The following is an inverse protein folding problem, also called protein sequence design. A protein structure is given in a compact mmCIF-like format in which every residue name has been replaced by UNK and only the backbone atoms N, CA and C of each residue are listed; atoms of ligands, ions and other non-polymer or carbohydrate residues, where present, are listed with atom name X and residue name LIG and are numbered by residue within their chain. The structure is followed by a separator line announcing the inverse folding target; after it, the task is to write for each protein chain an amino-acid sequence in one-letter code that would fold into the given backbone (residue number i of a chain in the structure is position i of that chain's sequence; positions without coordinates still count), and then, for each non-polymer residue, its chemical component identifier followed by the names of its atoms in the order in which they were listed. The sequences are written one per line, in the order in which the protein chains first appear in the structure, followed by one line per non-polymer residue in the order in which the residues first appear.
data_IF_989104969047
#
_entry.id   IF_989104969047
#
_cell.length_a   1.000
_cell.length_b   1.000
_cell.length_c   1.000
_cell.angle_alpha   90.00
_cell.angle_beta   90.00
_cell.angle_gamma   90.00
#
_symmetry.space_group_name_H-M   'P 1'
#
loop_
_entity.id
_entity.type
_entity.pdbx_description
1 polymer ?
#
# COMPACT_ATOMS: atom_id res chain seq x y z
N UNK A 1 2.80 -24.87 20.15
CA UNK A 1 1.83 -24.95 19.11
C UNK A 1 1.80 -23.82 17.68
N UNK A 2 1.64 -24.65 17.03
CA UNK A 2 2.31 -23.74 16.13
C UNK A 2 0.83 -23.43 15.08
N UNK A 3 0.66 -21.85 15.30
CA UNK A 3 -0.16 -21.32 14.49
C UNK A 3 -0.34 -21.27 13.22
N UNK A 4 -0.95 -22.10 11.92
CA UNK A 4 -0.65 -21.62 10.82
C UNK A 4 -0.59 -19.81 10.03
N UNK A 5 0.13 -19.53 9.63
CA UNK A 5 0.33 -18.16 9.30
C UNK A 5 -0.94 -18.43 7.60
N UNK A 6 -1.54 -17.55 7.92
CA UNK A 6 -2.71 -17.27 6.75
C UNK A 6 -2.65 -15.69 6.19
N UNK A 7 -2.92 -15.75 4.47
CA UNK A 7 -3.34 -14.41 4.32
C UNK A 7 -4.46 -14.18 4.56
N UNK A 8 -5.23 -12.93 4.48
CA UNK A 8 -6.56 -12.41 4.39
C UNK A 8 -6.58 -12.88 2.66
N UNK A 9 -8.23 -13.37 2.90
CA UNK A 9 -8.73 -14.50 1.52
C UNK A 9 -8.53 -13.97 0.10
N UNK A 10 -8.85 -12.69 -0.09
CA UNK A 10 -8.52 -12.30 -1.37
C UNK A 10 -7.43 -11.83 -1.98
N UNK A 11 -6.28 -11.68 -0.85
CA UNK A 11 -4.98 -11.08 -1.20
C UNK A 11 -4.53 -11.57 -2.24
N UNK A 12 -4.75 -12.71 -2.86
CA UNK A 12 -3.79 -12.86 -3.83
C UNK A 12 -4.53 -12.27 -5.16
N UNK A 13 -5.94 -12.03 -5.11
CA UNK A 13 -6.60 -11.78 -6.14
C UNK A 13 -6.53 -10.48 -6.19
N UNK A 14 -6.41 -9.68 -4.89
CA UNK A 14 -6.16 -8.01 -4.99
C UNK A 14 -4.72 -7.33 -5.82
N UNK A 15 -3.72 -8.52 -5.55
CA UNK A 15 -2.28 -8.11 -6.40
C UNK A 15 -2.65 -8.65 -7.26
N UNK A 16 -3.18 -9.25 -8.08
CA UNK A 16 -2.87 -10.14 -9.62
C UNK A 16 -4.06 -8.99 -10.62
N UNK A 17 -5.37 -8.62 -9.26
CA UNK A 17 -5.91 -7.67 -10.09
C UNK A 17 -5.27 -5.94 -10.40
N UNK A 18 -4.38 -5.96 -9.58
CA UNK A 18 -3.21 -4.43 -9.60
C UNK A 18 -2.54 -5.01 -10.41
N UNK A 19 -1.84 -6.27 -10.49
CA UNK A 19 -0.86 -6.42 -11.44
C UNK A 19 -0.94 -6.47 -13.14
N UNK A 20 -2.30 -7.06 -13.01
CA UNK A 20 -2.89 -7.16 -14.45
C UNK A 20 -3.39 -5.96 -15.33
N UNK A 21 -3.77 -4.92 -14.78
CA UNK A 21 -4.09 -3.09 -15.02
C UNK A 21 -2.68 -2.78 -14.88
N UNK A 22 -1.43 -3.28 -14.63
CA UNK A 22 -0.15 -2.85 -14.74
C UNK A 22 0.32 -1.66 -13.70
N UNK A 23 -0.29 -1.75 -12.57
CA UNK A 23 -0.47 -0.73 -11.74
C UNK A 23 0.79 -1.11 -10.66
N UNK A 24 2.02 -0.34 -10.52
CA UNK A 24 2.90 -0.42 -9.44
C UNK A 24 2.73 -0.47 -8.22
N UNK A 25 2.82 -1.10 -7.49
CA UNK A 25 2.71 -2.06 -6.35
C UNK A 25 4.09 -1.65 -5.53
N UNK A 26 3.76 -1.43 -4.37
CA UNK A 26 4.67 -1.08 -3.01
C UNK A 26 4.13 -1.77 -1.61
N UNK A 27 5.15 -2.17 -0.95
CA UNK A 27 4.44 -2.20 0.24
C UNK A 27 5.40 -1.43 1.65
N UNK A 28 4.90 -0.88 2.55
CA UNK A 28 5.41 0.07 3.85
C UNK A 28 4.88 -0.63 4.84
N UNK A 29 5.98 -0.84 5.43
CA UNK A 29 5.67 -1.59 6.89
C UNK A 29 6.40 -1.50 8.00
N UNK A 30 6.37 -0.93 9.16
CA UNK A 30 6.61 -0.33 10.56
C UNK A 30 7.44 -1.59 11.39
N UNK A 31 7.25 -2.97 10.70
CA UNK A 31 7.67 -3.74 11.81
C UNK A 31 9.37 -3.68 12.35
N UNK A 32 9.34 -4.23 13.31
CA UNK A 32 10.92 -4.59 13.81
C UNK A 32 11.23 -5.98 13.22
N UNK A 33 10.30 -6.81 13.10
CA UNK A 33 10.55 -8.31 12.17
C UNK A 33 11.02 -8.31 11.04
N UNK A 34 11.73 -7.53 10.57
CA UNK A 34 12.00 -7.26 9.28
C UNK A 34 12.16 -8.40 8.71
N UNK A 35 13.25 -9.41 9.13
CA UNK A 35 13.38 -10.86 7.82
C UNK A 35 12.33 -11.38 8.49
N UNK A 36 11.44 -11.76 9.59
CA UNK A 36 10.54 -12.64 8.86
C UNK A 36 8.90 -12.22 8.14
N UNK A 37 9.02 -10.95 7.90
CA UNK A 37 8.18 -9.88 7.09
C UNK A 37 8.46 -10.30 5.55
N UNK A 38 9.90 -9.98 5.19
CA UNK A 38 10.27 -10.49 4.15
C UNK A 38 10.23 -11.98 3.13
N UNK A 39 9.97 -12.99 4.20
CA UNK A 39 10.53 -14.08 4.54
C UNK A 39 8.92 -14.62 4.33
N UNK A 40 8.04 -14.27 4.78
CA UNK A 40 6.52 -14.32 4.57
C UNK A 40 5.99 -13.69 2.76
N UNK A 41 6.57 -12.82 2.81
CA UNK A 41 6.41 -12.39 1.46
C UNK A 41 6.79 -13.24 -0.18
N UNK A 42 8.31 -13.74 0.54
CA UNK A 42 8.58 -14.93 -0.66
C UNK A 42 8.23 -16.09 -0.22
N UNK A 43 7.15 -16.64 0.91
CA UNK A 43 6.88 -17.90 1.61
C UNK A 43 5.21 -17.51 0.35
N UNK A 44 5.03 -16.73 0.42
CA UNK A 44 3.81 -16.39 -0.13
C UNK A 44 3.29 -16.13 -1.79
N UNK A 45 5.03 -15.85 -1.67
CA UNK A 45 5.01 -15.60 -3.13
C UNK A 45 4.69 -14.08 -4.06
N UNK A 46 4.56 -13.23 -2.75
CA UNK A 46 4.30 -12.13 -3.27
C UNK A 46 4.99 -10.91 -3.53
N UNK A 47 6.54 -11.08 -3.44
CA UNK A 47 7.70 -11.02 -3.57
C UNK A 47 7.39 -9.92 -5.07
N UNK A 48 7.00 -10.80 -6.21
CA UNK A 48 7.14 -10.52 -7.14
C UNK A 48 5.82 -9.56 -7.75
N UNK A 49 4.70 -8.82 -6.64
CA UNK A 49 3.90 -7.89 -7.29
C UNK A 49 4.20 -6.53 -6.69
N UNK A 50 5.56 -6.58 -5.83
CA UNK A 50 5.68 -5.77 -4.84
C UNK A 50 7.62 -4.85 -5.75
N UNK A 51 6.75 -3.75 -6.53
CA UNK A 51 8.45 -2.98 -7.10
C UNK A 51 8.96 -2.32 -6.14
N UNK A 52 8.36 -1.84 -5.05
CA UNK A 52 9.51 -1.31 -3.83
C UNK A 52 8.45 -1.45 -2.66
N UNK A 53 9.26 -1.76 -1.99
CA UNK A 53 9.50 -2.10 -0.11
C UNK A 53 10.35 -1.34 0.67
N UNK A 54 9.69 -0.91 1.71
CA UNK A 54 9.87 0.01 3.02
C UNK A 54 9.72 -0.79 4.12
N UNK A 55 10.15 -1.77 4.51
CA UNK A 55 10.39 -2.32 5.61
C UNK A 55 10.75 -2.24 6.66
N UNK A 56 10.44 -1.21 8.24
CA UNK A 56 11.47 -1.05 9.01
C UNK A 56 11.08 -0.57 9.56
N UNK A 57 11.24 -0.13 11.06
CA UNK A 57 10.59 0.51 12.10
C UNK A 57 10.82 2.17 11.88
N UNK A 58 9.57 2.96 12.30
CA UNK A 58 9.42 3.83 11.79
C UNK A 58 8.21 5.16 11.57
N UNK A 59 8.36 5.85 10.72
CA UNK A 59 6.89 6.73 10.89
C UNK A 59 6.90 6.73 9.38
N UNK A 60 5.41 6.28 8.69
CA UNK A 60 5.18 5.86 7.35
C UNK A 60 5.20 6.89 6.75
N UNK A 61 5.17 8.12 6.88
CA UNK A 61 5.86 9.33 6.41
C UNK A 61 7.30 9.56 5.81
N UNK A 62 7.95 8.93 6.85
CA UNK A 62 9.21 8.38 6.13
C UNK A 62 9.77 7.43 5.13
N UNK A 63 8.72 6.14 4.91
CA UNK A 63 8.53 5.09 4.16
C UNK A 63 7.56 5.72 2.75
N UNK A 64 6.95 6.70 2.78
CA UNK A 64 6.64 7.30 2.05
C UNK A 64 7.26 8.62 1.51
N UNK A 65 8.18 9.43 1.29
CA UNK A 65 9.51 9.87 1.19
C UNK A 65 10.41 9.00 0.43
N UNK A 66 10.49 8.23 0.75
CA UNK A 66 11.34 7.12 -0.07
C UNK A 66 10.54 6.40 -1.47
N UNK A 67 9.88 6.28 -1.16
CA UNK A 67 8.80 5.43 -1.98
C UNK A 67 8.32 6.23 -3.17
N UNK A 68 8.05 7.43 -2.76
CA UNK A 68 8.44 9.12 -3.59
C UNK A 68 9.68 8.91 -4.49
N UNK A 69 10.75 8.98 -3.51
CA UNK A 69 12.13 9.18 -3.99
C UNK A 69 12.52 8.32 -5.32
N UNK A 70 12.31 6.59 -5.03
CA UNK A 70 12.86 5.68 -5.73
C UNK A 70 11.57 5.91 -6.99
N UNK A 71 10.35 6.05 -7.08
CA UNK A 71 9.23 5.59 -8.23
C UNK A 71 8.76 6.92 -9.08
N UNK A 72 9.58 8.44 -8.25
CA UNK A 72 8.75 9.44 -8.90
C UNK A 72 7.63 9.87 -8.89
N UNK A 73 6.59 8.73 -8.15
CA UNK A 73 5.32 9.11 -8.13
C UNK A 73 5.10 10.14 -7.45
N UNK A 74 4.52 11.34 -8.01
CA UNK A 74 3.71 12.33 -6.33
C UNK A 74 2.82 11.97 -5.81
N UNK A 75 2.78 12.69 -4.64
CA UNK A 75 1.66 11.87 -3.38
C UNK A 75 0.31 11.61 -3.98
N UNK A 76 -0.20 12.38 -4.64
CA UNK A 76 -1.60 12.51 -5.09
C UNK A 76 -1.81 11.63 -5.89
N UNK A 77 -0.67 11.12 -6.34
CA UNK A 77 -1.10 9.75 -7.53
C UNK A 77 -0.81 8.45 -7.01
N UNK A 78 -0.45 8.41 -5.51
CA UNK A 78 -1.10 7.52 -4.78
C UNK A 78 -1.90 6.97 -3.67
N UNK A 79 -2.30 5.52 -3.82
CA UNK A 79 -3.49 5.34 -3.10
C UNK A 79 -2.65 4.06 -1.84
N UNK A 80 -3.15 4.40 -0.80
CA UNK A 80 -2.59 3.54 0.31
C UNK A 80 -3.39 3.17 1.21
N UNK A 81 -3.45 1.31 1.32
CA UNK A 81 -4.40 1.09 2.50
C UNK A 81 -4.06 0.49 3.65
N UNK A 82 -4.01 0.57 4.77
CA UNK A 82 -3.92 0.38 6.62
C UNK A 82 -4.73 0.22 7.26
N UNK A 83 -4.16 -0.77 8.41
CA UNK A 83 -5.32 -0.53 9.36
C UNK A 83 -5.55 0.05 10.36
N UNK A 84 -3.75 0.71 10.49
CA UNK A 84 -3.57 1.48 11.67
C UNK A 84 -4.44 3.21 11.32
N UNK A 85 -5.12 3.37 11.59
CA UNK A 85 -5.68 5.21 11.65
C UNK A 85 -4.52 6.29 12.08
N UNK A 86 -3.41 6.21 12.85
CA UNK A 86 -2.64 6.77 12.91
C UNK A 86 -1.63 7.24 11.57
N UNK A 87 -1.24 5.60 10.88
CA UNK A 87 -0.97 5.77 9.52
C UNK A 87 -1.34 6.04 8.13
N UNK A 88 -2.63 6.11 8.40
CA UNK A 88 -3.76 7.12 7.62
C UNK A 88 -3.66 7.99 7.53
N UNK A 89 -3.52 8.93 9.04
CA UNK A 89 -3.76 10.47 8.77
C UNK A 89 -2.45 10.84 8.52
N UNK A 90 -0.97 10.28 9.34
CA UNK A 90 -0.08 10.90 9.36
C UNK A 90 0.75 10.44 7.49
N UNK A 91 0.09 9.62 6.76
CA UNK A 91 0.19 9.84 5.39
C UNK A 91 -0.59 10.41 4.37
N UNK A 92 -2.02 10.51 4.48
CA UNK A 92 -2.83 11.47 4.12
C UNK A 92 -2.40 12.65 4.15
N UNK A 93 -1.80 13.80 4.94
CA UNK A 93 -1.08 14.49 5.28
C UNK A 93 -0.72 15.06 4.64
N UNK A 94 0.37 14.27 3.00
CA UNK A 94 1.35 14.17 2.59
C UNK A 94 0.43 14.12 1.25
N UNK A 95 -0.89 14.01 0.92
CA UNK A 95 -1.91 14.41 -0.06
C UNK A 95 -1.85 13.11 -0.62
N UNK A 96 -1.72 11.49 0.11
CA UNK A 96 -1.77 10.91 -0.75
C UNK A 96 -3.54 10.27 -0.35
N UNK A 97 -4.12 9.60 -1.21
CA UNK A 97 -5.25 8.81 -1.23
C UNK A 97 -4.95 7.66 0.07
N UNK A 98 -5.90 7.48 1.01
CA UNK A 98 -5.63 6.50 1.93
C UNK A 98 -7.29 6.06 2.59
N UNK A 99 -6.69 4.78 2.69
CA UNK A 99 -8.47 3.70 2.63
C UNK A 99 -7.65 3.16 3.99
N UNK A 100 -8.89 3.00 4.97
CA UNK A 100 -8.67 2.71 6.22
C UNK A 100 -8.85 0.93 5.83
N UNK A 101 -8.36 -0.13 6.61
CA UNK A 101 -8.86 -1.44 6.26
C UNK A 101 -8.60 -2.62 7.59
N UNK A 102 -9.27 -2.39 8.73
CA UNK A 102 -9.30 -2.60 9.65
C UNK A 102 -9.48 -4.26 10.37
N UNK A 103 -9.86 -5.02 8.98
CA UNK A 103 -9.86 -6.34 9.00
C UNK A 103 -9.61 -6.76 7.78
N UNK A 104 -8.76 -6.54 7.08
CA UNK A 104 -7.38 -6.45 5.71
C UNK A 104 -8.04 -6.53 4.39
N UNK A 105 -7.49 -6.76 3.83
CA UNK A 105 -7.72 -6.66 2.19
C UNK A 105 -8.82 -7.49 1.85
N UNK A 106 -9.72 -6.84 0.86
CA UNK A 106 -10.73 -7.48 -0.01
C UNK A 106 -11.05 -6.39 -1.83
N UNK A 107 -11.56 -7.78 -2.08
CA UNK A 107 -12.01 -6.77 -3.24
C UNK A 107 -12.67 -5.74 -3.54
N UNK A 108 -13.53 -5.35 -2.70
CA UNK A 108 -14.68 -4.24 -2.60
C UNK A 108 -14.00 -3.05 -2.17
N UNK A 109 -12.88 -3.42 -1.07
CA UNK A 109 -12.29 -1.94 -0.38
C UNK A 109 -11.17 -1.97 -1.40
N UNK A 110 -10.34 -2.60 -2.27
CA UNK A 110 -9.92 -2.08 -3.74
C UNK A 110 -10.65 -1.56 -4.69
N UNK A 111 -11.70 -1.65 -5.06
CA UNK A 111 -13.22 -1.03 -5.64
C UNK A 111 -13.16 0.27 -5.10
N UNK A 112 -13.56 0.68 -3.61
CA UNK A 112 -13.74 1.67 -3.15
C UNK A 112 -12.52 2.53 -3.17
N UNK A 113 -11.36 2.34 -2.78
CA UNK A 113 -10.60 2.69 -2.60
C UNK A 113 -9.99 3.46 -3.97
N UNK A 114 -9.92 2.71 -5.75
CA UNK A 114 -9.81 3.17 -6.67
C UNK A 114 -11.30 4.07 -6.83
N UNK A 115 -11.91 3.73 -7.17
CA UNK A 115 -13.11 4.79 -6.85
C UNK A 115 -13.06 6.29 -6.67
N UNK A 116 -12.79 5.84 -4.81
CA UNK A 116 -12.14 6.97 -4.31
C UNK A 116 -10.81 8.13 -4.74
N UNK A 117 -9.98 7.26 -5.28
CA UNK A 117 -8.60 7.72 -6.00
C UNK A 117 -8.89 8.60 -7.25
N UNK A 118 -9.75 7.82 -8.09
CA UNK A 118 -10.23 8.73 -9.76
C UNK A 118 -11.09 10.01 -8.73
N UNK A 119 -12.29 10.17 -7.97
CA UNK A 119 -12.83 11.54 -7.80
C UNK A 119 -11.51 12.58 -6.93
N UNK A 120 -10.88 11.92 -6.26
CA UNK A 120 -9.83 12.75 -5.78
C UNK A 120 -8.39 13.36 -6.78
N UNK A 121 -8.73 12.37 -7.91
CA UNK A 121 -7.72 12.61 -9.19
C UNK A 121 -8.03 13.72 -10.02
N UNK A 122 -9.59 13.87 -9.98
CA UNK A 122 -10.12 14.82 -10.97
C UNK A 122 -10.30 15.60 -10.66
N UNK A 123 -10.15 16.52 -8.91
CA UNK A 123 -10.59 17.64 -8.49
C UNK A 123 -9.25 18.39 -8.65
N UNK A 124 -7.90 18.08 -9.01
CA UNK A 124 -6.70 18.34 -9.10
C UNK A 124 -6.71 19.26 -10.54
N UNK A 125 -5.96 20.98 -10.00
CA UNK A 125 -6.68 21.63 -11.64
C UNK A 125 -5.05 21.32 -12.02
N UNK A 126 -4.96 20.89 -13.67
CA UNK A 126 -4.15 20.64 -14.58
C UNK A 126 -2.86 21.46 -14.75
N UNK A 127 -2.66 22.77 -13.99
CA UNK A 127 -1.53 23.11 -14.05
C UNK A 127 -1.03 23.69 -12.85
N UNK A 128 -0.07 22.83 -12.15
CA UNK A 128 1.72 23.32 -11.93
C UNK A 128 2.55 22.34 -12.07
N UNK A 129 2.89 22.45 -13.33
CA UNK A 129 4.41 22.10 -13.92
C UNK A 129 5.48 23.09 -13.26
#
# INVERSE_FOLDING_TARGET
YQRPVRLYPEVSEVLQQLDSEGIAMAAASRTGEIQGARQLLDLFGLNRYFRYTEIYPGSKTTHFQRLNQQSGIPFHRMLFFDDESRNIRDVGMLGVVCVPVPTGMTLSLLKEGLASFAQCSDSLPANKV
#
